data_IF_519932019339
#
_entry.id   IF_519932019339
#
_cell.length_a   1.000
_cell.length_b   1.000
_cell.length_c   1.000
_cell.angle_alpha   90.00
_cell.angle_beta   90.00
_cell.angle_gamma   90.00
#
_symmetry.space_group_name_H-M   'P 1'
#
loop_
_entity.id
_entity.type
_entity.pdbx_description
1 polymer ?
#
# COMPACT_ATOMS: atom_id res chain seq x y z
N UNK A 1 1.66 8.79 -7.76
CA UNK A 1 1.15 10.23 -7.53
C UNK A 1 2.02 11.20 -6.77
N UNK A 2 1.88 12.08 -7.32
CA UNK A 2 2.57 13.78 -6.66
C UNK A 2 1.43 14.50 -6.50
N UNK A 3 1.65 14.91 -5.58
CA UNK A 3 0.37 15.68 -4.70
C UNK A 3 1.57 16.88 -4.19
N UNK A 4 0.66 17.89 -5.05
CA UNK A 4 0.81 19.71 -4.53
C UNK A 4 0.11 19.73 -3.48
N UNK A 5 0.83 20.83 -2.72
CA UNK A 5 -0.01 21.80 -1.77
C UNK A 5 -0.55 21.00 -0.20
N UNK A 6 0.05 19.95 0.12
CA UNK A 6 0.18 19.06 0.94
C UNK A 6 0.62 19.89 2.60
N UNK A 7 -0.30 19.77 3.39
CA UNK A 7 -0.21 20.96 4.36
C UNK A 7 1.43 20.35 5.61
N UNK A 8 1.17 19.03 5.77
CA UNK A 8 2.46 18.84 6.79
C UNK A 8 2.66 17.50 5.64
N UNK A 9 3.85 17.14 5.75
CA UNK A 9 5.35 16.26 5.43
C UNK A 9 5.22 15.19 6.41
N UNK A 10 4.66 15.29 7.66
CA UNK A 10 4.33 13.93 8.00
C UNK A 10 3.21 13.74 8.81
N UNK A 11 2.56 12.33 8.65
CA UNK A 11 1.27 11.90 9.38
C UNK A 11 1.46 10.81 10.45
N UNK A 12 0.83 11.09 11.15
CA UNK A 12 0.73 9.81 12.32
C UNK A 12 -0.47 8.77 11.78
N UNK A 13 -0.36 7.54 11.90
CA UNK A 13 -1.22 6.50 11.22
C UNK A 13 -1.22 5.30 12.84
N UNK A 14 -2.50 5.27 12.66
CA UNK A 14 -2.70 3.76 13.62
C UNK A 14 -2.08 2.69 12.89
N UNK A 15 -1.59 1.78 14.06
CA UNK A 15 -0.55 0.63 13.50
C UNK A 15 -1.99 -0.61 13.14
N UNK A 16 -2.85 0.01 13.75
CA UNK A 16 -4.36 -1.54 13.50
C UNK A 16 -5.73 0.01 13.50
N UNK A 17 -6.59 -0.96 12.38
CA UNK A 17 -7.75 0.22 12.05
C UNK A 17 -8.61 0.20 13.29
N UNK A 18 -8.90 -0.69 13.97
CA UNK A 18 -9.59 -1.10 15.15
C UNK A 18 -9.52 -0.69 16.63
N UNK A 19 -8.27 -1.77 16.60
CA UNK A 19 -7.38 -1.79 18.22
C UNK A 19 -6.11 -0.69 18.36
N UNK A 20 -6.07 -0.96 19.33
CA UNK A 20 -5.10 0.24 20.42
C UNK A 20 -3.64 -0.20 20.38
N UNK A 21 -3.16 -0.41 19.60
CA UNK A 21 -1.90 -0.74 19.15
C UNK A 21 -0.64 0.26 18.92
N UNK A 22 -0.76 1.45 19.11
CA UNK A 22 -0.48 2.31 18.56
C UNK A 22 -0.23 2.79 17.76
N UNK A 23 0.38 4.21 17.31
CA UNK A 23 0.93 4.65 16.02
C UNK A 23 2.57 4.97 15.29
N UNK A 24 2.10 4.87 14.14
CA UNK A 24 3.66 4.97 13.73
C UNK A 24 3.49 6.82 12.71
N UNK A 25 4.86 6.79 12.71
CA UNK A 25 4.82 8.28 12.16
C UNK A 25 5.65 8.07 10.38
N UNK A 26 4.62 8.15 9.25
CA UNK A 26 4.95 8.35 7.98
C UNK A 26 5.35 9.65 7.58
N UNK A 27 6.39 9.58 6.91
CA UNK A 27 7.10 11.06 6.07
C UNK A 27 6.94 10.88 4.82
N UNK A 28 6.12 12.11 4.56
CA UNK A 28 5.68 11.99 2.79
C UNK A 28 6.47 13.67 2.52
N UNK A 29 7.10 13.49 1.23
CA UNK A 29 7.94 14.55 1.06
C UNK A 29 6.35 15.32 0.12
N UNK A 30 5.99 14.56 -1.42
CA UNK A 30 4.78 15.03 -2.22
C UNK A 30 4.80 13.68 -3.31
N UNK A 31 4.75 12.48 -2.97
CA UNK A 31 4.96 11.54 -3.85
C UNK A 31 4.75 10.17 -2.96
N UNK A 32 3.82 9.32 -3.27
CA UNK A 32 3.30 8.13 -2.93
C UNK A 32 3.07 6.86 -3.78
N UNK A 33 3.51 6.08 -3.63
CA UNK A 33 2.58 4.60 -4.55
C UNK A 33 1.59 4.06 -4.12
N UNK A 34 0.78 3.83 -5.29
CA UNK A 34 -0.86 3.69 -5.76
C UNK A 34 -0.53 1.97 -5.32
N UNK A 35 -1.67 0.93 -5.57
CA UNK A 35 -1.62 0.01 -6.44
C UNK A 35 -1.86 0.15 -7.54
N UNK A 36 -1.57 -0.42 -8.57
CA UNK A 36 -1.79 -0.45 -10.07
C UNK A 36 -3.33 -0.78 -10.40
N UNK A 37 -4.17 -1.62 -9.72
CA UNK A 37 -4.98 -2.07 -9.83
C UNK A 37 -6.21 -0.74 -9.23
N UNK A 38 -6.12 -0.10 -8.40
CA UNK A 38 -6.76 1.10 -7.69
C UNK A 38 -6.99 2.38 -9.11
N UNK A 39 -5.94 2.45 -9.64
CA UNK A 39 -5.41 3.63 -10.47
C UNK A 39 -5.39 3.51 -12.24
N UNK A 40 -5.66 2.64 -12.07
CA UNK A 40 -6.06 1.87 -13.72
C UNK A 40 -7.14 2.45 -14.44
N UNK A 41 -8.84 3.28 -13.47
CA UNK A 41 -9.37 3.66 -14.30
C UNK A 41 -9.82 4.95 -13.85
N UNK A 42 -8.71 5.63 -13.04
CA UNK A 42 -8.57 6.98 -12.55
C UNK A 42 -8.89 8.28 -13.79
N UNK A 43 -9.46 8.95 -13.42
CA UNK A 43 -9.77 10.10 -14.71
C UNK A 43 -9.17 11.45 -14.07
N UNK A 44 -8.82 12.34 -14.67
CA UNK A 44 -8.64 13.83 -14.43
C UNK A 44 -10.16 14.07 -14.03
N UNK A 45 -10.01 15.14 -12.97
CA UNK A 45 -11.20 15.42 -12.07
C UNK A 45 -11.52 14.41 -10.95
N UNK A 46 -10.78 13.41 -10.55
CA UNK A 46 -12.04 12.17 -9.83
C UNK A 46 -11.14 12.97 -8.64
N UNK A 47 -11.55 12.68 -7.59
CA UNK A 47 -11.47 12.75 -5.32
C UNK A 47 -11.38 11.71 -5.35
N UNK A 48 -10.12 11.38 -4.35
CA UNK A 48 -9.73 10.57 -3.70
C UNK A 48 -9.58 10.88 -2.49
N UNK A 49 -9.86 9.80 -1.56
CA UNK A 49 -9.37 9.89 -0.11
C UNK A 49 -8.01 8.87 0.09
N UNK A 50 -6.81 9.25 0.22
CA UNK A 50 -5.64 8.69 0.69
C UNK A 50 -5.97 8.50 2.27
N UNK A 51 -5.94 7.24 2.92
CA UNK A 51 -6.33 6.69 4.10
C UNK A 51 -5.71 7.65 5.42
N UNK A 52 -6.12 8.12 5.99
CA UNK A 52 -4.96 8.91 6.73
C UNK A 52 -4.11 10.18 6.41
N UNK A 53 -4.41 10.37 5.38
CA UNK A 53 -3.73 11.77 4.75
C UNK A 53 -4.33 12.31 4.42
N UNK A 54 -5.37 12.38 3.66
CA UNK A 54 -6.60 13.29 3.25
C UNK A 54 -7.26 12.96 2.31
N UNK A 55 -7.74 14.09 1.20
CA UNK A 55 -8.47 14.32 -0.30
C UNK A 55 -7.51 14.53 -0.89
N UNK A 56 -7.95 14.26 -2.04
CA UNK A 56 -7.00 14.84 -3.46
C UNK A 56 -7.55 14.64 -4.19
N UNK A 57 -7.38 15.79 -5.16
CA UNK A 57 -8.18 15.62 -6.81
C UNK A 57 -7.21 15.28 -7.99
N UNK A 58 -7.28 14.56 -8.89
CA UNK A 58 -6.23 14.33 -9.90
C UNK A 58 -6.62 15.33 -11.14
N UNK A 59 -5.22 15.84 -10.85
CA UNK A 59 -4.93 16.99 -11.90
C UNK A 59 -4.85 16.62 -13.76
N UNK A 60 -3.73 15.59 -13.39
CA UNK A 60 -3.36 14.88 -14.73
C UNK A 60 -2.72 13.20 -14.52
N UNK A 61 -3.09 12.92 -16.10
CA UNK A 61 -2.80 11.78 -16.31
C UNK A 61 -1.77 11.57 -17.30
N UNK A 62 -0.12 11.77 -17.03
CA UNK A 62 0.64 11.21 -17.98
C UNK A 62 1.70 10.39 -17.46
N UNK A 63 2.94 10.35 -17.82
CA UNK A 63 4.31 9.43 -17.06
C UNK A 63 3.76 9.36 -15.84
N UNK A 64 3.43 10.02 -15.19
CA UNK A 64 2.86 10.41 -13.50
C UNK A 64 1.75 10.94 -13.57
N UNK A 65 0.88 10.41 -12.45
CA UNK A 65 -0.62 11.51 -11.85
C UNK A 65 -0.10 12.23 -10.82
N UNK A 66 -0.50 13.86 -11.41
CA UNK A 66 -0.92 14.67 -10.66
C UNK A 66 -1.68 14.78 -10.21
N UNK A 67 -1.69 14.66 -8.57
CA UNK A 67 -2.85 15.62 -8.15
C UNK A 67 -2.36 16.76 -6.62
N UNK A 68 -3.73 17.40 -6.79
CA UNK A 68 -3.55 18.34 -5.63
C UNK A 68 -4.38 18.03 -4.10
N UNK A 69 -3.82 17.85 -3.20
CA UNK A 69 -4.59 18.36 -2.05
C UNK A 69 -5.58 18.94 -1.80
N UNK A 70 -6.72 18.43 -1.54
CA UNK A 70 -8.47 19.44 -1.17
C UNK A 70 -8.76 19.36 0.17
N UNK A 71 -7.78 18.77 1.04
CA UNK A 71 -8.49 18.79 2.32
C UNK A 71 -8.86 17.21 3.43
N UNK A 72 -9.12 17.74 4.10
CA UNK A 72 -9.77 16.42 5.26
C UNK A 72 -10.76 16.22 5.59
N UNK A 73 -11.79 16.88 5.08
CA UNK A 73 -13.68 16.59 5.23
C UNK A 73 -13.88 15.46 4.87
N UNK A 74 -14.68 14.75 5.46
CA UNK A 74 -14.76 13.15 4.69
C UNK A 74 -16.30 13.30 4.17
N UNK A 75 -15.72 12.74 2.80
CA UNK A 75 -17.04 12.45 2.02
C UNK A 75 -17.01 11.09 2.05
N UNK A 76 -17.85 10.27 2.04
CA UNK A 76 -18.59 8.84 1.78
C UNK A 76 -18.67 8.67 0.79
N UNK A 77 -18.45 9.78 -0.94
CA UNK A 77 -18.41 8.96 -2.14
C UNK A 77 -16.91 8.95 -2.38
N UNK A 78 -15.98 9.48 -1.75
CA UNK A 78 -14.56 9.37 -2.24
C UNK A 78 -14.04 8.50 -2.30
N UNK A 79 -13.36 7.99 -4.11
CA UNK A 79 -12.47 6.68 -3.51
C UNK A 79 -11.79 6.16 -2.34
N UNK A 80 -11.51 5.22 -1.06
CA UNK A 80 -10.65 5.34 -0.61
C UNK A 80 -9.13 4.34 -0.91
N UNK A 81 -8.17 4.77 -1.06
CA UNK A 81 -6.86 4.39 -1.48
C UNK A 81 -5.85 4.10 -0.51
N UNK A 82 -5.30 2.87 -0.22
CA UNK A 82 -4.31 2.93 0.20
C UNK A 82 -2.83 3.35 -0.14
N UNK A 83 -1.84 4.08 0.47
CA UNK A 83 -1.14 4.37 -0.36
C UNK A 83 0.99 3.94 0.51
N UNK A 84 2.11 3.96 0.30
CA UNK A 84 2.76 3.99 0.65
C UNK A 84 3.84 5.32 0.03
N UNK A 85 4.39 5.55 1.42
CA UNK A 85 5.39 7.42 1.04
C UNK A 85 6.76 6.61 0.11
N UNK A 86 6.66 7.14 -1.10
CA UNK A 86 7.83 7.37 -1.81
C UNK A 86 9.09 7.30 -1.71
N UNK A 87 8.78 8.19 -0.57
CA UNK A 87 10.99 8.86 -0.24
C UNK A 87 11.13 8.08 0.47
N UNK A 88 10.80 7.16 1.35
CA UNK A 88 10.83 5.55 2.01
C UNK A 88 10.59 4.58 2.03
N UNK A 89 9.75 4.11 1.08
CA UNK A 89 9.49 3.07 0.65
C UNK A 89 10.44 1.88 0.23
N UNK A 90 9.94 0.74 1.49
CA UNK A 90 10.69 -0.19 1.12
C UNK A 90 10.37 -1.11 -0.05
N UNK A 91 12.02 -1.75 -0.54
CA UNK A 91 11.41 -2.92 -1.87
C UNK A 91 10.94 -4.34 -0.68
N UNK A 92 10.15 -4.66 -1.39
CA UNK A 92 9.86 -6.32 -0.78
C UNK A 92 9.11 -6.89 -1.41
N UNK A 93 9.68 -8.58 -1.76
CA UNK A 93 9.18 -9.52 -2.38
C UNK A 93 8.63 -10.63 -1.58
N UNK A 94 7.39 -10.89 -2.11
CA UNK A 94 6.41 -11.65 -1.56
C UNK A 94 5.89 -12.93 -2.50
N UNK A 95 6.43 -14.23 -1.43
CA UNK A 95 6.05 -15.65 -2.45
C UNK A 95 4.56 -15.68 -2.21
N UNK A 96 4.29 -16.51 -2.74
CA UNK A 96 2.76 -16.55 -3.28
C UNK A 96 2.57 -18.12 -3.32
N UNK A 97 2.65 -18.83 -2.41
CA UNK A 97 2.28 -20.25 -2.74
C UNK A 97 1.47 -20.85 -3.37
N UNK A 98 1.11 -21.66 -4.16
CA UNK A 98 -0.34 -22.32 -5.73
C UNK A 98 -0.40 -23.44 -4.80
N UNK A 99 -1.15 -24.28 -5.28
CA UNK A 99 -1.09 -25.32 -5.51
C UNK A 99 0.19 -26.61 -5.81
N UNK A 100 0.70 -27.41 -5.21
CA UNK A 100 1.47 -28.14 -5.86
C UNK A 100 1.30 -29.41 -6.69
N UNK A 101 0.47 -29.72 -6.69
CA UNK A 101 0.10 -30.68 -7.74
C UNK A 101 -1.94 -29.99 -8.33
N UNK A 102 -1.81 -30.34 -9.77
CA UNK A 102 -2.93 -30.01 -10.62
C UNK A 102 -3.08 -31.28 -11.24
N UNK A 103 -3.98 -31.73 -11.37
CA UNK A 103 -4.92 -33.32 -12.27
C UNK A 103 -3.50 -34.25 -12.26
N UNK A 104 -2.98 -34.31 -10.40
CA UNK A 104 -2.20 -35.56 -10.48
C UNK A 104 -0.65 -35.44 -10.73
N UNK A 105 -0.91 -34.19 -11.75
CA UNK A 105 0.86 -33.76 -11.90
C UNK A 105 1.58 -32.58 -11.21
N UNK A 106 2.84 -32.58 -10.87
CA UNK A 106 3.41 -31.53 -10.42
C UNK A 106 3.37 -30.24 -11.32
N UNK A 107 3.42 -29.34 -10.15
CA UNK A 107 3.12 -27.66 -10.46
C UNK A 107 3.94 -26.97 -10.68
N UNK A 108 5.27 -26.68 -11.75
CA UNK A 108 6.26 -25.71 -11.83
C UNK A 108 6.01 -24.38 -11.45
N UNK A 109 4.40 -23.97 -11.59
CA UNK A 109 4.25 -22.60 -11.27
C UNK A 109 3.69 -22.46 -9.82
N UNK A 110 3.86 -23.50 -8.99
CA UNK A 110 3.42 -23.80 -7.49
C UNK A 110 4.04 -22.43 -6.33
N UNK A 111 5.02 -21.50 -7.14
CA UNK A 111 5.05 -20.24 -6.54
C UNK A 111 5.24 -19.10 -7.33
N UNK A 112 4.46 -18.59 -6.84
CA UNK A 112 4.74 -17.05 -7.49
C UNK A 112 5.04 -15.96 -7.01
N UNK A 113 6.10 -15.23 -7.61
CA UNK A 113 6.95 -14.04 -6.41
C UNK A 113 6.21 -12.73 -7.55
N UNK A 114 5.96 -11.78 -6.73
CA UNK A 114 5.80 -10.31 -6.91
C UNK A 114 6.35 -9.55 -6.34
N UNK A 115 7.16 -8.32 -6.00
CA UNK A 115 7.53 -7.25 -5.68
C UNK A 115 6.65 -5.91 -5.44
N UNK A 116 6.63 -5.58 -4.39
CA UNK A 116 5.72 -4.61 -3.96
C UNK A 116 6.63 -3.56 -3.08
N UNK A 117 6.11 -2.46 -3.05
CA UNK A 117 6.17 -1.43 -2.05
C UNK A 117 5.88 -1.14 -0.82
N UNK A 118 6.38 -1.33 0.32
CA UNK A 118 5.52 -1.57 2.03
C UNK A 118 6.48 -0.45 2.40
N UNK A 119 5.72 -0.04 3.63
CA UNK A 119 6.39 1.38 4.82
C UNK A 119 7.55 0.48 5.14
N UNK A 120 8.39 1.16 5.63
CA UNK A 120 9.51 0.90 6.18
C UNK A 120 9.36 0.30 7.75
N UNK A 121 8.32 0.42 8.33
CA UNK A 121 7.58 0.12 9.35
C UNK A 121 7.66 -1.78 9.25
N UNK A 122 7.26 -2.53 8.37
CA UNK A 122 7.72 -3.70 8.09
C UNK A 122 9.53 -4.07 8.36
N UNK A 123 10.38 -3.34 8.82
CA UNK A 123 11.43 -3.85 8.95
C UNK A 123 11.59 -3.91 10.49
N UNK A 124 10.82 -3.60 10.78
CA UNK A 124 10.73 -3.59 12.87
C UNK A 124 10.11 -4.95 12.95
N UNK A 125 9.27 -5.45 12.58
CA UNK A 125 8.87 -6.58 12.80
C UNK A 125 9.80 -7.49 12.85
N UNK A 126 9.39 -8.69 13.79
CA UNK A 126 10.54 -10.18 13.86
C UNK A 126 10.34 -10.77 12.78
N UNK A 127 11.05 -11.53 12.38
CA UNK A 127 10.92 -12.46 11.35
C UNK A 127 9.71 -13.81 11.96
N UNK A 128 8.71 -14.10 11.05
CA UNK A 128 7.73 -15.07 11.61
C UNK A 128 6.64 -14.71 12.25
N UNK A 129 6.87 -12.89 12.18
CA UNK A 129 5.35 -12.28 12.52
C UNK A 129 4.56 -11.99 11.44
N UNK A 130 3.44 -12.25 11.87
CA UNK A 130 2.32 -11.83 10.51
C UNK A 130 1.56 -10.38 10.55
N UNK A 131 1.80 -9.84 8.82
CA UNK A 131 1.40 -8.68 8.90
C UNK A 131 -0.01 -8.76 7.96
N UNK A 132 -0.46 -8.07 8.12
CA UNK A 132 -1.85 -7.72 7.12
C UNK A 132 -1.16 -6.77 6.63
N UNK A 133 -1.49 -7.09 4.63
CA UNK A 133 -1.37 -5.73 4.29
C UNK A 133 -2.98 -5.23 2.71
N UNK A 134 -3.49 -4.35 3.60
CA UNK A 134 -4.68 -3.74 3.32
C UNK A 134 -5.00 -4.39 2.32
N UNK A 135 -6.13 -5.07 1.70
CA UNK A 135 -7.04 -5.28 0.46
C UNK A 135 -6.08 -6.46 -0.45
N UNK A 136 -4.86 -6.92 0.19
CA UNK A 136 -3.94 -7.56 -0.65
C UNK A 136 -4.07 -9.04 0.55
N UNK A 137 -4.10 -8.94 1.82
CA UNK A 137 -4.45 -10.55 2.49
C UNK A 137 -2.89 -10.51 3.56
N UNK A 138 -2.97 -12.00 4.11
CA UNK A 138 -2.14 -11.64 5.49
C UNK A 138 -0.74 -12.01 4.82
N UNK A 139 0.38 -11.50 5.29
CA UNK A 139 2.09 -12.75 4.98
C UNK A 139 2.94 -12.47 6.34
N UNK A 140 3.00 -13.56 6.22
CA UNK A 140 4.24 -13.88 7.55
C UNK A 140 5.42 -13.61 7.06
N UNK A 141 6.44 -12.37 8.23
CA UNK A 141 7.78 -11.76 7.43
C UNK A 141 9.00 -13.25 7.43
N UNK A 142 9.21 -13.22 6.04
CA UNK A 142 10.09 -14.07 6.18
C UNK A 142 12.11 -13.23 6.52
N UNK A 143 11.80 -12.48 5.94
CA UNK A 143 13.48 -11.73 6.16
C UNK A 143 12.93 -10.16 6.07
N UNK A 144 13.99 -9.67 6.07
CA UNK A 144 14.18 -7.80 5.60
C UNK A 144 13.82 -7.44 4.13
N UNK A 145 13.54 -8.53 3.46
CA UNK A 145 13.36 -8.53 2.18
C UNK A 145 12.26 -9.32 1.19
N UNK A 146 11.64 -10.20 2.31
CA UNK A 146 11.03 -11.34 2.04
C UNK A 146 10.07 -11.48 3.01
N UNK A 147 8.48 -11.67 2.32
CA UNK A 147 7.38 -12.19 2.63
C UNK A 147 6.48 -13.32 2.30
N UNK A 148 6.06 -14.31 3.12
CA UNK A 148 5.54 -15.69 2.56
C UNK A 148 3.63 -14.87 2.90
N UNK A 149 3.09 -15.35 1.41
CA UNK A 149 1.56 -15.56 1.44
C UNK A 149 0.87 -16.22 2.46
N UNK A 150 -0.09 -16.01 3.45
CA UNK A 150 -0.79 -16.96 3.93
C UNK A 150 -2.04 -17.19 3.78
N UNK A 151 -3.08 -16.47 3.86
CA UNK A 151 -4.25 -16.17 3.67
C UNK A 151 -5.00 -14.93 3.06
N UNK A 152 -6.32 -14.96 3.03
CA UNK A 152 -6.90 -13.19 2.26
C UNK A 152 -7.76 -12.85 3.40
#
# INVERSE_FOLDING_TARGET
LKISNLPNSTVELPNHPSNKMGTRKVTIEDSVFLSSEDVKDLKVGDQLRLMGLGNVKIISINSEIDAEFTGDDHDVNFMKLQWVSKKNAHELKILIPQQLFVNDKFNEESLEEIHVYTEPHYLELNNDEEIQFVRFGYCRKDSSKQAIFTHK
#
